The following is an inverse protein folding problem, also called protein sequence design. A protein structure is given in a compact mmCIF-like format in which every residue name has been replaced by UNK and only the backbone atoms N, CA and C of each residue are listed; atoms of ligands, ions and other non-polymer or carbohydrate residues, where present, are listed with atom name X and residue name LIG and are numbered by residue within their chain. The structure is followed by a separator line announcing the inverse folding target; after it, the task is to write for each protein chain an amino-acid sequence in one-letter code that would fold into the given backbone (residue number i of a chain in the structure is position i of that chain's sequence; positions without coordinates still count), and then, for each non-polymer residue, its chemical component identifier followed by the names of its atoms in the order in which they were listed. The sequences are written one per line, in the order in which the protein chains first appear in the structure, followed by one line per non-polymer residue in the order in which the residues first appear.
data_IF_135868322079
#
_entry.id   IF_135868322079
#
_cell.length_a   1.000
_cell.length_b   1.000
_cell.length_c   1.000
_cell.angle_alpha   90.00
_cell.angle_beta   90.00
_cell.angle_gamma   90.00
#
_symmetry.space_group_name_H-M   'P 1'
#
loop_
_entity.id
_entity.type
_entity.pdbx_description
1 polymer ?
#
# COMPACT_ATOMS: atom_id res chain seq x y z
N UNK A 1 -75.29 -6.59 39.06
CA UNK A 1 -74.66 -5.23 38.49
C UNK A 1 -73.31 -5.80 38.43
N UNK A 2 -72.64 -6.62 36.89
CA UNK A 2 -71.95 -7.05 36.30
C UNK A 2 -71.11 -6.00 35.49
N UNK A 3 -70.00 -5.90 35.93
CA UNK A 3 -69.22 -5.00 35.61
C UNK A 3 -67.91 -5.63 34.70
N UNK A 4 -68.03 -5.67 33.32
CA UNK A 4 -66.38 -6.84 33.06
C UNK A 4 -65.75 -5.56 32.80
N UNK A 5 -64.31 -5.67 33.44
CA UNK A 5 -63.63 -4.78 33.45
C UNK A 5 -62.60 -5.61 31.59
N UNK A 6 -62.73 -5.04 30.44
CA UNK A 6 -61.90 -5.37 29.65
C UNK A 6 -60.67 -5.07 29.98
N UNK A 7 -59.64 -5.55 29.53
CA UNK A 7 -58.35 -5.41 29.92
C UNK A 7 -57.54 -5.06 28.52
N UNK A 8 -57.87 -3.83 28.13
CA UNK A 8 -56.90 -2.99 27.40
C UNK A 8 -55.11 -3.49 27.26
N UNK A 9 -55.11 -4.15 26.35
CA UNK A 9 -53.51 -4.94 26.03
C UNK A 9 -53.03 -3.60 25.44
N UNK A 10 -51.89 -3.41 26.19
CA UNK A 10 -51.06 -1.99 25.61
C UNK A 10 -50.47 -3.10 24.05
N UNK A 11 -50.67 -1.62 22.74
CA UNK A 11 -49.94 -2.16 21.61
C UNK A 11 -48.74 -2.15 21.58
N UNK A 12 -47.97 -3.58 21.16
CA UNK A 12 -46.51 -3.14 20.99
C UNK A 12 -45.68 -2.23 20.31
N UNK A 13 -44.77 -1.81 20.70
CA UNK A 13 -43.97 -0.17 19.94
C UNK A 13 -43.79 -0.78 18.98
N UNK A 14 -43.75 -0.16 17.97
CA UNK A 14 -43.56 0.39 15.96
C UNK A 14 -42.07 -0.32 16.28
N UNK A 15 -41.13 -0.74 15.11
CA UNK A 15 -40.61 -1.13 14.72
C UNK A 15 -38.93 -0.17 14.68
N UNK A 16 -38.42 0.05 15.36
CA UNK A 16 -36.87 1.29 15.46
C UNK A 16 -36.56 1.34 14.05
N UNK A 17 -36.50 2.44 13.04
CA UNK A 17 -35.89 2.59 12.09
C UNK A 17 -34.10 2.16 12.14
N UNK A 18 -34.48 1.03 11.76
CA UNK A 18 -32.62 0.47 11.48
C UNK A 18 -32.24 1.39 10.04
N UNK A 19 -31.31 2.38 11.12
CA UNK A 19 -30.62 3.25 10.41
C UNK A 19 -29.81 2.67 9.46
N UNK A 20 -29.82 2.26 7.98
CA UNK A 20 -28.71 2.72 7.18
C UNK A 20 -27.57 2.34 7.42
N UNK A 21 -27.15 1.03 7.37
CA UNK A 21 -25.57 0.10 7.68
C UNK A 21 -24.67 1.28 6.75
N UNK A 22 -24.22 2.26 7.76
CA UNK A 22 -22.87 3.20 7.24
C UNK A 22 -21.77 1.46 6.65
N UNK A 23 -21.41 1.66 5.23
CA UNK A 23 -20.21 0.95 4.81
C UNK A 23 -19.29 1.75 5.28
N UNK A 24 -18.69 2.01 6.35
CA UNK A 24 -17.80 2.09 7.15
C UNK A 24 -16.49 1.44 6.68
N UNK A 25 -16.12 1.92 5.51
CA UNK A 25 -14.61 1.46 5.19
C UNK A 25 -13.89 1.59 5.98
N UNK A 26 -13.63 0.75 6.37
CA UNK A 26 -12.07 0.72 7.84
C UNK A 26 -10.97 0.74 6.42
N UNK A 27 -10.58 2.09 6.27
CA UNK A 27 -9.14 2.18 5.92
C UNK A 27 -8.00 1.16 6.03
N UNK A 28 -7.48 0.06 5.46
CA UNK A 28 -6.59 -0.84 6.10
C UNK A 28 -5.25 0.00 6.94
N UNK A 29 -4.90 -0.29 8.11
CA UNK A 29 -4.38 0.97 9.16
C UNK A 29 -2.58 0.00 8.60
N UNK A 30 -2.44 1.00 7.50
CA UNK A 30 -0.57 0.37 6.84
C UNK A 30 0.00 0.11 7.84
N UNK A 31 0.88 -1.01 8.16
CA UNK A 31 1.51 -1.28 9.15
C UNK A 31 2.55 -0.15 8.96
N UNK A 32 3.10 -0.07 9.90
CA UNK A 32 4.80 0.74 9.87
C UNK A 32 5.58 0.37 9.05
N UNK A 33 6.09 -1.45 8.99
CA UNK A 33 6.40 -1.42 7.45
C UNK A 33 6.03 -0.84 6.11
N UNK A 34 4.63 -1.09 6.16
CA UNK A 34 4.32 -0.59 4.82
C UNK A 34 4.14 1.17 4.58
N UNK A 35 4.01 1.77 5.98
CA UNK A 35 4.71 3.04 5.66
C UNK A 35 5.90 3.27 5.45
N UNK A 36 7.24 2.56 6.15
CA UNK A 36 8.17 2.98 6.11
C UNK A 36 8.77 2.60 3.93
N UNK A 37 8.47 1.27 4.14
CA UNK A 37 8.62 0.87 2.35
C UNK A 37 7.66 2.15 1.54
N UNK A 38 7.01 2.73 1.69
CA UNK A 38 6.34 3.37 0.69
C UNK A 38 7.09 4.88 0.69
N UNK A 39 7.58 4.94 1.98
CA UNK A 39 8.52 6.58 1.97
C UNK A 39 9.61 6.38 1.04
N UNK A 40 10.83 5.04 1.96
CA UNK A 40 11.78 5.04 1.08
C UNK A 40 11.23 4.85 -0.89
N UNK A 41 10.51 4.09 -0.69
CA UNK A 41 10.08 3.80 -2.69
C UNK A 41 10.23 5.50 -2.80
N UNK A 42 9.39 6.46 -2.53
CA UNK A 42 9.03 7.92 -2.58
C UNK A 42 10.14 8.52 -2.96
N UNK A 43 11.23 8.13 -1.91
CA UNK A 43 12.60 9.08 -1.71
C UNK A 43 13.74 8.08 -3.22
N UNK A 44 13.52 7.16 -2.92
CA UNK A 44 14.28 6.26 -4.29
C UNK A 44 13.66 6.68 -5.41
N UNK A 45 12.29 6.44 -5.80
CA UNK A 45 12.47 7.04 -6.64
C UNK A 45 12.43 8.37 -7.57
N UNK A 46 12.36 9.27 -6.43
CA UNK A 46 12.36 10.67 -6.81
C UNK A 46 14.01 11.02 -6.84
N UNK A 47 14.78 10.54 -6.37
CA UNK A 47 16.29 10.20 -6.97
C UNK A 47 16.60 9.68 -7.68
N UNK A 48 16.01 8.55 -8.14
CA UNK A 48 16.63 7.91 -9.16
C UNK A 48 15.76 8.46 -10.89
N UNK A 49 14.64 8.91 -10.71
CA UNK A 49 14.18 9.59 -11.62
C UNK A 49 14.82 10.83 -12.04
N UNK A 50 15.09 11.60 -11.16
CA UNK A 50 16.07 13.26 -11.36
C UNK A 50 17.41 12.38 -11.84
N UNK A 51 17.77 11.70 -11.77
CA UNK A 51 18.98 10.88 -12.60
C UNK A 51 19.03 10.34 -13.70
N UNK A 52 17.78 9.86 -13.90
CA UNK A 52 17.38 9.30 -15.04
C UNK A 52 16.90 10.41 -16.19
N UNK A 53 16.52 11.58 -15.93
CA UNK A 53 16.27 13.20 -16.53
C UNK A 53 17.53 13.50 -16.91
N UNK A 54 18.70 14.09 -15.49
CA UNK A 54 19.49 14.58 -15.41
C UNK A 54 20.47 13.86 -16.81
N UNK A 55 21.01 12.46 -16.81
CA UNK A 55 21.29 11.53 -17.87
C UNK A 55 20.88 11.59 -19.31
N UNK A 56 19.54 11.89 -19.65
CA UNK A 56 18.26 11.50 -20.78
C UNK A 56 18.32 10.58 -20.91
N UNK A 57 18.37 9.43 -19.68
CA UNK A 57 18.05 8.05 -20.18
C UNK A 57 16.57 8.15 -20.19
N UNK A 58 16.49 6.52 -21.45
CA UNK A 58 15.08 5.87 -21.32
C UNK A 58 14.22 5.74 -20.34
N UNK A 59 12.93 6.63 -19.56
CA UNK A 59 12.00 6.63 -18.79
C UNK A 59 11.57 5.14 -19.04
N UNK A 60 11.72 4.73 -19.85
CA UNK A 60 10.58 2.97 -20.43
C UNK A 60 11.66 2.32 -19.91
N UNK A 61 12.81 2.05 -20.27
CA UNK A 61 13.72 1.09 -19.36
C UNK A 61 14.02 0.93 -18.05
N UNK A 62 13.75 2.21 -17.82
CA UNK A 62 13.71 2.82 -16.04
C UNK A 62 12.80 2.06 -15.38
N UNK A 63 11.30 2.34 -15.75
CA UNK A 63 10.03 2.09 -15.03
C UNK A 63 9.79 0.51 -15.57
N UNK A 64 10.37 -0.07 -16.47
CA UNK A 64 10.67 -1.32 -16.76
C UNK A 64 11.20 -2.39 -15.58
N UNK A 65 12.86 -1.89 -15.64
CA UNK A 65 13.83 -1.96 -14.68
C UNK A 65 13.45 -2.02 -13.18
N UNK A 66 12.78 -0.80 -12.94
CA UNK A 66 12.07 -0.61 -11.73
C UNK A 66 10.62 -1.63 -11.45
N UNK A 67 9.89 -2.35 -12.12
CA UNK A 67 8.69 -2.65 -12.03
C UNK A 67 9.27 -3.96 -11.49
N UNK A 68 10.36 -4.86 -12.30
CA UNK A 68 10.48 -5.89 -12.62
C UNK A 68 11.53 -6.33 -11.14
N UNK A 69 12.26 -5.42 -10.70
CA UNK A 69 12.80 -5.06 -9.55
C UNK A 69 12.13 -5.57 -7.84
N UNK A 70 10.97 -4.08 -8.39
CA UNK A 70 9.97 -4.13 -7.13
C UNK A 70 9.07 -5.99 -7.03
N UNK A 71 8.48 -6.48 -8.78
CA UNK A 71 8.37 -8.08 -8.56
C UNK A 71 9.05 -9.06 -8.33
N UNK A 72 9.86 -8.64 -8.05
CA UNK A 72 11.38 -9.88 -7.74
C UNK A 72 11.70 -9.80 -6.24
N UNK A 73 11.28 -8.52 -5.50
CA UNK A 73 11.31 -8.47 -4.34
C UNK A 73 10.19 -9.25 -3.60
N UNK A 74 8.59 -8.88 -4.42
CA UNK A 74 7.50 -9.27 -3.64
C UNK A 74 7.18 -10.37 -3.80
N UNK A 75 8.61 -11.44 -4.67
CA UNK A 75 8.65 -12.98 -4.56
C UNK A 75 9.40 -13.37 -3.52
N UNK A 76 10.29 -12.60 -2.95
CA UNK A 76 11.73 -12.64 -1.99
C UNK A 76 11.63 -12.19 -0.80
N UNK A 77 11.28 -11.02 -1.02
CA UNK A 77 10.99 -10.16 0.42
C UNK A 77 9.35 -10.93 1.41
N UNK A 78 8.76 -10.42 0.60
CA UNK A 78 7.46 -10.87 1.10
C UNK A 78 7.01 -12.09 1.98
N UNK A 79 7.41 -13.26 1.05
CA UNK A 79 7.86 -14.74 2.00
C UNK A 79 8.83 -14.15 3.51
N UNK A 80 9.69 -13.32 3.63
CA UNK A 80 10.51 -13.38 4.77
C UNK A 80 9.85 -12.36 6.16
N UNK A 81 9.39 -11.18 5.67
CA UNK A 81 9.09 -10.28 6.11
C UNK A 81 7.69 -10.44 6.79
N UNK A 82 7.67 -11.28 7.95
CA UNK A 82 6.89 -11.29 8.82
C UNK A 82 7.15 -11.30 10.12
N UNK A 83 6.73 -9.94 10.82
CA UNK A 83 7.60 -8.99 12.15
C UNK A 83 7.53 -7.83 12.40
N UNK A 84 7.12 -6.76 13.69
CA UNK A 84 7.09 -5.42 13.87
C UNK A 84 8.44 -5.01 14.22
N UNK A 85 9.36 -5.60 13.77
CA UNK A 85 10.80 -5.57 14.70
C UNK A 85 11.13 -4.06 13.81
N UNK A 86 12.15 -3.30 13.97
CA UNK A 86 13.38 -2.11 13.53
C UNK A 86 13.68 -2.75 12.55
N UNK A 87 14.32 -4.20 12.38
CA UNK A 87 15.39 -4.67 11.43
C UNK A 87 14.05 -4.64 10.55
N UNK A 88 13.07 -5.23 10.43
CA UNK A 88 12.22 -5.75 9.17
C UNK A 88 11.20 -4.32 8.72
N UNK A 89 11.40 -3.38 9.48
CA UNK A 89 11.41 -1.67 9.09
C UNK A 89 12.43 -1.29 8.56
N UNK A 90 13.84 -1.45 8.80
CA UNK A 90 14.64 -1.25 8.15
C UNK A 90 15.19 -1.35 6.50
N UNK A 91 14.84 -3.02 6.54
CA UNK A 91 14.96 -3.52 5.65
C UNK A 91 13.87 -3.33 4.66
N UNK A 92 12.55 -3.25 4.43
CA UNK A 92 11.96 -2.54 4.06
C UNK A 92 11.53 -1.09 3.00
N UNK A 93 12.13 -0.15 4.10
CA UNK A 93 13.01 0.87 3.73
C UNK A 93 13.57 0.83 2.81
N UNK A 94 15.31 0.16 3.20
CA UNK A 94 16.03 -0.14 2.27
C UNK A 94 15.65 -0.65 1.27
N UNK A 95 15.06 -1.77 0.71
CA UNK A 95 14.51 -2.88 -0.57
C UNK A 95 13.73 -1.21 -0.83
N UNK A 96 12.61 -0.89 -0.28
CA UNK A 96 11.92 -0.05 -1.43
C UNK A 96 13.18 1.57 -1.90
N UNK A 97 13.94 1.98 -1.35
CA UNK A 97 15.20 2.88 -1.90
C UNK A 97 15.69 2.35 -3.53
N UNK A 98 16.33 1.01 -2.81
CA UNK A 98 17.04 0.41 -3.49
C UNK A 98 16.29 -0.50 -5.47
N UNK A 99 14.91 -0.32 -5.30
CA UNK A 99 14.74 -1.21 -6.56
C UNK A 99 14.25 0.30 -7.42
N UNK A 100 14.80 1.84 -7.12
CA UNK A 100 14.37 2.78 -8.53
C UNK A 100 15.91 2.42 -8.90
N UNK A 101 17.07 2.43 -8.45
CA UNK A 101 17.94 2.12 -8.60
C UNK A 101 18.54 1.21 -9.71
N UNK A 102 17.64 0.01 -9.18
CA UNK A 102 18.06 -0.92 -10.31
C UNK A 102 17.29 -0.71 -11.54
N UNK A 103 16.88 -0.09 -11.94
CA UNK A 103 15.83 1.05 -13.04
C UNK A 103 16.45 1.65 -13.84
N UNK A 104 17.42 2.36 -12.86
CA UNK A 104 18.25 3.37 -13.31
C UNK A 104 19.59 2.68 -14.36
N UNK A 105 20.38 1.91 -13.22
CA UNK A 105 21.24 1.11 -13.47
C UNK A 105 21.28 0.23 -15.00
N UNK A 106 19.75 -0.55 -15.14
CA UNK A 106 19.50 -0.87 -16.42
C UNK A 106 19.52 -0.22 -17.46
N UNK A 107 18.39 1.54 -17.15
CA UNK A 107 18.68 2.22 -18.14
C UNK A 107 19.59 2.76 -18.64
N UNK A 108 20.86 2.75 -17.75
CA UNK A 108 22.36 3.11 -17.59
C UNK A 108 22.86 2.37 -18.48
N UNK A 109 23.18 1.09 -18.24
CA UNK A 109 23.88 0.28 -18.99
C UNK A 109 23.31 0.00 -20.19
N UNK A 110 22.40 -0.17 -20.86
CA UNK A 110 21.62 -0.14 -22.00
C UNK A 110 21.38 1.36 -22.65
N UNK A 111 21.99 2.55 -22.26
CA UNK A 111 22.08 3.45 -23.33
C UNK A 111 23.26 3.86 -23.39
N UNK A 112 25.12 3.03 -22.26
CA UNK A 112 26.14 2.89 -22.43
C UNK A 112 26.57 1.99 -23.63
N UNK A 113 25.74 0.91 -23.88
CA UNK A 113 25.69 0.21 -24.96
C UNK A 113 25.30 0.38 -26.30
N UNK A 114 25.04 1.78 -26.22
CA UNK A 114 24.15 2.25 -27.68
C UNK A 114 25.15 2.83 -28.33
N UNK A 115 25.28 2.04 -29.29
CA UNK A 115 26.43 2.88 -30.25
C UNK A 115 26.32 4.49 -30.91
#
# INVERSE_FOLDING_TARGET
HAGASVLERPSPPAPSPQGRGEVKLRLPHLTPVAKGQLWGMGVGLGTALLAVEHMALSYRIFFVGFGAAWVASEFYLARRLIGTDAKTLTIAVLSGISFPWVGWLLAFGLNALRP
#
